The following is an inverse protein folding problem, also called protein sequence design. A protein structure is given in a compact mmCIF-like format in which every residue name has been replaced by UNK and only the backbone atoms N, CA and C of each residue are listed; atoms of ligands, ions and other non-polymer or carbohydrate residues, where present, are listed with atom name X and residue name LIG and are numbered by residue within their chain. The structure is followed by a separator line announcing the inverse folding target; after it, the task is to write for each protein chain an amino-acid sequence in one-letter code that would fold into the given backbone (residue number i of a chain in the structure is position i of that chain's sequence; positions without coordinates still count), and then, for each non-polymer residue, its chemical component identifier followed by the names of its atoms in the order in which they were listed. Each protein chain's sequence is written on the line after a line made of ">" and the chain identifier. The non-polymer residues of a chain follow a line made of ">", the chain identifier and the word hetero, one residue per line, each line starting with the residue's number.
data_IF_475200051484
#
_entry.id   IF_475200051484
#
_cell.length_a   1.000
_cell.length_b   1.000
_cell.length_c   1.000
_cell.angle_alpha   90.00
_cell.angle_beta   90.00
_cell.angle_gamma   90.00
#
_symmetry.space_group_name_H-M   'P 1'
#
loop_
_entity.id
_entity.type
_entity.pdbx_description
1 polymer ?
#
# COMPACT_ATOMS: atom_id res chain seq x y z
N UNK A 1 11.54 20.42 3.10
CA UNK A 1 10.83 19.85 2.26
C UNK A 1 10.34 18.27 2.55
N UNK A 2 8.91 18.31 2.36
CA UNK A 2 9.02 16.79 3.55
C UNK A 2 8.98 15.73 2.32
N UNK A 3 9.56 14.37 2.96
CA UNK A 3 9.46 13.78 1.61
C UNK A 3 8.58 12.31 2.29
N UNK A 4 8.12 11.66 1.77
CA UNK A 4 7.11 10.50 1.88
C UNK A 4 7.35 9.49 0.98
N UNK A 5 7.52 8.31 2.34
CA UNK A 5 7.76 6.67 1.76
C UNK A 5 6.64 6.28 0.96
N UNK A 6 6.45 5.39 0.32
CA UNK A 6 5.04 4.74 -0.30
C UNK A 6 5.71 3.35 -0.61
N UNK A 7 4.93 2.51 -0.64
CA UNK A 7 5.31 1.13 -0.26
C UNK A 7 4.39 -0.12 -1.65
N UNK A 8 4.85 -0.75 -1.85
CA UNK A 8 3.65 -1.79 -2.82
C UNK A 8 3.23 -3.00 -1.10
N UNK A 9 2.07 -3.50 -1.26
CA UNK A 9 1.44 -4.51 0.27
C UNK A 9 0.87 -4.96 -0.90
N UNK A 10 1.38 -6.78 0.40
CA UNK A 10 0.29 -7.65 0.34
C UNK A 10 -1.09 -7.43 0.98
N UNK A 11 -2.19 -7.91 0.41
CA UNK A 11 -3.40 -7.12 0.64
C UNK A 11 -4.57 -7.85 0.49
N UNK A 12 -5.68 -7.96 1.16
CA UNK A 12 -7.13 -7.87 0.69
C UNK A 12 -7.81 -7.29 0.33
N UNK A 13 -8.89 -7.75 0.01
CA UNK A 13 -10.18 -6.48 -0.36
C UNK A 13 -10.90 -6.60 1.34
N UNK A 14 -11.57 -5.17 1.58
CA UNK A 14 -12.56 -5.10 2.04
C UNK A 14 -13.54 -6.02 2.76
N UNK A 15 -13.99 -6.55 3.43
CA UNK A 15 -15.34 -7.25 3.42
C UNK A 15 -16.18 -6.17 3.01
N UNK A 16 -17.26 -6.30 1.96
CA UNK A 16 -18.66 -5.70 1.48
C UNK A 16 -19.90 -5.87 2.22
N UNK A 17 -19.89 -6.67 3.09
CA UNK A 17 -20.85 -7.33 4.53
C UNK A 17 -20.06 -7.76 5.24
N UNK A 18 -20.39 -7.37 6.97
CA UNK A 18 -19.70 -8.37 7.78
C UNK A 18 -20.68 -9.66 7.69
N UNK A 19 -19.97 -10.68 7.42
CA UNK A 19 -20.42 -12.33 7.50
C UNK A 19 -20.01 -12.92 6.48
N UNK A 20 -19.51 -12.36 5.29
CA UNK A 20 -19.21 -13.09 4.02
C UNK A 20 -18.31 -13.93 4.32
N UNK A 21 -18.04 -15.30 4.71
CA UNK A 21 -16.68 -15.76 4.78
C UNK A 21 -16.52 -16.27 3.16
N UNK A 22 -15.89 -15.34 2.13
CA UNK A 22 -15.57 -15.39 1.18
C UNK A 22 -14.47 -15.79 0.86
N UNK A 23 -13.67 -16.64 0.31
CA UNK A 23 -12.21 -16.66 0.09
C UNK A 23 -11.64 -15.71 -0.38
N UNK A 24 -11.35 -14.73 0.53
CA UNK A 24 -10.49 -13.53 0.15
C UNK A 24 -9.35 -13.57 -0.46
N UNK A 25 -8.78 -13.36 -2.40
CA UNK A 25 -7.94 -13.44 -2.27
C UNK A 25 -7.14 -12.32 -2.13
N UNK A 26 -5.49 -13.01 -2.01
CA UNK A 26 -4.25 -11.92 -1.58
C UNK A 26 -3.68 -10.98 -3.28
N UNK A 27 -3.87 -10.11 -2.98
CA UNK A 27 -2.52 -9.74 -4.07
C UNK A 27 -1.91 -8.94 -4.00
N UNK A 28 -0.98 -8.22 -4.61
CA UNK A 28 0.10 -7.31 -4.22
C UNK A 28 -0.55 -5.85 -4.85
N UNK A 29 -0.41 -4.59 -4.33
CA UNK A 29 -1.09 -3.93 -4.92
C UNK A 29 -0.30 -3.00 -5.98
N UNK A 30 -0.76 -2.99 -7.21
CA UNK A 30 -0.40 -2.23 -8.40
C UNK A 30 0.60 -0.79 -8.35
N UNK A 31 0.30 -0.34 -7.78
CA UNK A 31 0.73 1.20 -7.68
C UNK A 31 1.37 1.42 -5.54
N UNK A 32 2.06 1.67 -5.53
CA UNK A 32 2.79 2.25 -4.56
C UNK A 32 1.72 3.06 -3.77
N UNK A 33 1.74 2.88 -2.21
CA UNK A 33 0.47 3.99 -1.34
C UNK A 33 1.41 4.26 -0.30
N UNK A 34 1.37 5.24 0.88
CA UNK A 34 1.69 6.06 2.05
C UNK A 34 0.99 4.65 3.11
N UNK A 35 1.31 3.89 4.17
CA UNK A 35 0.51 3.15 5.17
C UNK A 35 -1.10 3.42 5.18
N UNK A 36 -1.50 5.07 5.73
CA UNK A 36 -2.40 5.11 5.61
C UNK A 36 -3.36 5.26 4.16
N UNK A 37 -3.01 5.45 3.29
CA UNK A 37 -3.86 5.32 1.76
C UNK A 37 -3.91 3.82 2.13
N UNK A 38 -2.81 2.78 1.93
CA UNK A 38 -3.27 1.42 2.22
C UNK A 38 -4.42 1.04 3.41
N UNK A 39 -4.16 1.45 4.47
CA UNK A 39 -5.29 0.99 5.67
C UNK A 39 -6.24 1.65 5.21
N UNK A 40 -7.11 2.64 4.84
CA UNK A 40 -8.14 3.51 4.12
C UNK A 40 -9.10 2.06 2.79
N UNK A 41 -7.79 1.89 2.02
CA UNK A 41 -8.33 1.15 0.95
C UNK A 41 -8.95 -0.60 0.90
N UNK A 42 -7.70 -1.06 1.99
CA UNK A 42 -7.56 -2.44 1.90
C UNK A 42 -7.20 -3.14 3.28
N UNK A 43 -7.84 -4.55 3.31
CA UNK A 43 -6.70 -5.18 4.57
C UNK A 43 -5.62 -5.33 4.25
N UNK A 44 -4.98 -4.40 5.54
CA UNK A 44 -3.00 -4.42 5.04
C UNK A 44 -2.74 -5.74 5.81
N UNK A 45 -2.00 -7.03 4.59
CA UNK A 45 -1.17 -8.15 5.47
C UNK A 45 0.07 -8.19 5.58
N UNK A 46 1.06 -7.45 4.39
CA UNK A 46 2.13 -7.06 4.87
C UNK A 46 2.43 -6.05 3.77
N UNK A 47 3.71 -4.89 4.76
CA UNK A 47 4.49 -4.00 4.01
C UNK A 47 5.26 -4.93 3.11
N UNK A 48 5.68 -4.18 1.71
CA UNK A 48 6.64 -4.82 0.90
C UNK A 48 7.92 -3.90 0.80
N UNK A 49 8.86 -3.65 2.08
CA UNK A 49 9.93 -2.60 1.78
C UNK A 49 10.95 -2.94 0.74
N UNK A 50 11.30 -3.69 0.46
CA UNK A 50 11.90 -4.22 -0.72
C UNK A 50 11.59 -3.37 -2.29
N UNK A 51 10.09 -3.03 -2.55
CA UNK A 51 9.36 -2.26 -3.22
C UNK A 51 9.48 -0.76 -2.71
N UNK A 52 9.90 -0.02 -2.03
CA UNK A 52 9.44 1.01 -1.26
C UNK A 52 10.27 2.26 -2.14
N UNK A 53 9.61 3.31 -2.44
CA UNK A 53 10.30 4.65 -3.05
C UNK A 53 9.77 5.72 -2.28
N UNK A 54 11.19 6.37 -2.44
CA UNK A 54 10.51 7.68 -1.50
C UNK A 54 10.76 9.17 -2.67
N UNK A 55 9.43 9.64 -2.83
CA UNK A 55 8.40 10.77 -3.27
C UNK A 55 8.61 12.31 -2.11
N UNK A 56 9.57 12.88 -3.06
CA UNK A 56 9.42 14.33 -2.66
C UNK A 56 7.88 15.45 -2.34
N UNK A 57 7.89 16.42 -1.86
CA UNK A 57 6.62 17.49 -1.78
C UNK A 57 6.04 17.86 -3.22
N UNK A 58 6.57 17.03 -3.99
CA UNK A 58 6.24 17.41 -5.35
C UNK A 58 5.72 16.63 -6.42
N UNK A 59 6.05 15.31 -5.50
CA UNK A 59 5.75 13.62 -6.62
C UNK A 59 6.87 13.23 -7.03
N UNK A 60 7.88 13.74 -7.16
CA UNK A 60 9.02 12.95 -7.78
C UNK A 60 9.47 12.01 -7.04
N UNK A 61 10.32 10.99 -8.02
CA UNK A 61 11.03 10.03 -6.94
C UNK A 61 12.75 10.12 -7.37
N UNK A 62 13.07 10.27 -5.29
CA UNK A 62 13.95 10.27 -5.35
C UNK A 62 14.76 9.18 -5.13
N UNK A 63 15.91 9.08 -6.44
CA UNK A 63 17.14 8.09 -6.28
C UNK A 63 17.41 7.84 -4.82
N UNK A 64 17.29 6.80 -4.37
CA UNK A 64 18.05 6.65 -3.28
C UNK A 64 19.53 6.66 -3.10
N UNK A 65 19.99 7.26 -2.62
CA UNK A 65 21.70 7.59 -2.79
C UNK A 65 22.53 6.17 -2.15
#
# INVERSE_FOLDING_TARGET
>A
MATETRYRFFVREKPAQQGQAVTRRLFVTAYHFTEEQALARYEVVERLEHSARVVDALGYLRKAA
#
